data_IF_962091370272
#
_entry.id   IF_962091370272
#
_cell.length_a   1.000
_cell.length_b   1.000
_cell.length_c   1.000
_cell.angle_alpha   90.00
_cell.angle_beta   90.00
_cell.angle_gamma   90.00
#
_symmetry.space_group_name_H-M   'P 1'
#
loop_
_entity.id
_entity.type
_entity.pdbx_description
1 polymer ?
#
# COMPACT_ATOMS: atom_id res chain seq x y z
N UNK A 1 13.18 -86.41 42.72
CA UNK A 1 13.58 -84.91 43.11
C UNK A 1 12.74 -84.32 41.80
N UNK A 2 11.75 -84.41 42.38
CA UNK A 2 9.99 -83.20 41.72
C UNK A 2 10.35 -81.79 41.83
N UNK A 3 10.15 -80.68 40.91
CA UNK A 3 9.75 -79.43 41.18
C UNK A 3 10.63 -78.66 40.11
N UNK A 4 9.60 -77.29 39.52
CA UNK A 4 8.60 -76.71 39.04
C UNK A 4 8.29 -75.59 38.34
N UNK A 5 7.40 -75.45 38.07
CA UNK A 5 7.24 -74.17 36.62
C UNK A 5 7.85 -73.46 37.30
N UNK A 6 8.12 -72.38 36.47
CA UNK A 6 7.76 -70.61 36.32
C UNK A 6 8.25 -69.66 35.30
N UNK A 7 7.50 -69.18 34.54
CA UNK A 7 7.30 -67.85 34.01
C UNK A 7 8.48 -67.33 32.66
N UNK A 8 8.41 -67.35 31.93
CA UNK A 8 8.68 -66.49 30.76
C UNK A 8 8.30 -64.97 30.67
N UNK A 9 9.60 -63.98 30.93
CA UNK A 9 9.41 -62.61 30.12
C UNK A 9 10.87 -62.66 29.92
N UNK A 10 10.93 -62.48 28.90
CA UNK A 10 11.79 -61.48 28.16
C UNK A 10 11.89 -60.48 28.05
N UNK A 11 12.64 -59.24 29.41
CA UNK A 11 13.21 -58.56 29.16
C UNK A 11 14.96 -58.02 28.20
N UNK A 12 14.76 -56.77 28.16
CA UNK A 12 16.26 -56.42 27.24
C UNK A 12 16.20 -56.40 25.15
N UNK A 13 15.38 -55.15 24.88
CA UNK A 13 16.45 -54.35 23.91
C UNK A 13 15.18 -52.82 23.84
N UNK A 14 15.81 -51.80 23.65
CA UNK A 14 17.36 -51.40 23.68
C UNK A 14 17.60 -50.15 24.69
N UNK A 15 18.43 -49.59 24.86
CA UNK A 15 19.01 -48.38 24.63
C UNK A 15 18.23 -46.77 24.97
N UNK A 16 18.88 -46.24 25.60
CA UNK A 16 18.58 -45.06 26.32
C UNK A 16 19.54 -44.21 25.51
N UNK A 17 18.92 -42.65 24.91
CA UNK A 17 19.31 -42.04 26.30
C UNK A 17 18.45 -40.71 26.26
N UNK A 18 18.32 -39.59 26.97
CA UNK A 18 18.97 -38.04 26.98
C UNK A 18 17.54 -37.23 27.00
N UNK A 19 17.03 -36.79 28.26
CA UNK A 19 15.98 -35.83 27.99
C UNK A 19 17.33 -34.72 27.84
N UNK A 20 17.42 -34.26 26.81
CA UNK A 20 17.92 -32.71 26.40
C UNK A 20 16.67 -31.94 26.07
N UNK A 21 16.40 -30.88 26.88
CA UNK A 21 15.88 -30.06 26.94
C UNK A 21 16.37 -28.85 25.14
N UNK A 22 15.67 -29.43 24.45
CA UNK A 22 16.25 -28.84 23.36
C UNK A 22 15.13 -27.22 23.08
N UNK A 23 15.45 -26.35 23.61
CA UNK A 23 14.89 -25.35 23.37
C UNK A 23 14.46 -24.75 22.03
N UNK A 24 13.70 -24.50 21.65
CA UNK A 24 12.44 -24.54 20.42
C UNK A 24 13.14 -22.99 20.12
N UNK A 25 14.27 -23.12 19.15
CA UNK A 25 14.89 -22.18 18.76
C UNK A 25 13.33 -21.70 17.16
N UNK A 26 12.60 -20.95 17.80
CA UNK A 26 11.44 -20.26 17.14
C UNK A 26 12.65 -19.89 16.24
N UNK A 27 12.69 -20.50 14.90
CA UNK A 27 13.39 -19.55 13.22
C UNK A 27 12.09 -19.31 13.02
N UNK A 28 12.46 -18.35 13.26
CA UNK A 28 12.05 -16.77 12.73
C UNK A 28 12.08 -16.68 11.28
N UNK A 29 10.84 -17.24 10.86
CA UNK A 29 10.55 -17.00 9.43
C UNK A 29 9.84 -16.50 9.10
N UNK A 30 10.48 -15.51 8.96
CA UNK A 30 9.88 -13.69 8.48
C UNK A 30 9.03 -14.34 7.12
N UNK A 31 7.71 -13.75 7.16
CA UNK A 31 7.33 -14.33 5.70
C UNK A 31 8.11 -13.93 4.87
N UNK A 32 8.20 -14.44 3.70
CA UNK A 32 8.77 -14.05 2.34
C UNK A 32 7.42 -13.19 1.18
N UNK A 33 8.27 -12.43 1.16
CA UNK A 33 7.18 -11.28 0.74
C UNK A 33 6.18 -11.79 -0.23
N UNK A 34 4.71 -11.95 0.65
CA UNK A 34 3.28 -11.97 -0.47
C UNK A 34 3.74 -11.33 -2.01
N UNK A 35 3.60 -12.39 -2.77
CA UNK A 35 3.65 -11.57 -4.35
C UNK A 35 2.14 -11.08 -4.74
N UNK A 36 2.64 -9.50 -4.51
CA UNK A 36 1.80 -8.97 -4.35
C UNK A 36 0.67 -8.88 -5.89
N UNK A 37 -0.27 -9.20 -5.41
CA UNK A 37 -1.33 -9.85 -6.42
C UNK A 37 -2.00 -7.88 -7.36
N UNK A 38 -2.28 -8.69 -8.61
CA UNK A 38 -2.20 -7.66 -9.82
C UNK A 38 -2.78 -6.13 -9.16
N UNK A 39 -3.95 -7.15 -8.45
CA UNK A 39 -5.15 -5.31 -8.11
C UNK A 39 -3.68 -4.72 -7.21
N UNK A 40 -3.40 -5.32 -6.39
CA UNK A 40 -2.17 -4.14 -4.94
C UNK A 40 -1.30 -3.68 -5.88
N UNK A 41 -0.52 -3.98 -6.96
CA UNK A 41 0.13 -3.65 -7.63
C UNK A 41 0.05 -1.96 -8.68
N UNK A 42 -1.62 -2.26 -9.46
CA UNK A 42 -1.86 -1.56 -9.54
C UNK A 42 -2.81 0.10 -8.92
N UNK A 43 -2.91 -0.16 -7.90
CA UNK A 43 -3.70 0.29 -6.94
C UNK A 43 -1.98 1.12 -5.95
N UNK A 44 -1.47 0.10 -5.82
CA UNK A 44 -0.35 1.05 -5.29
C UNK A 44 0.45 2.05 -6.16
N UNK A 45 0.34 1.45 -7.61
CA UNK A 45 0.87 2.80 -8.82
C UNK A 45 -0.09 3.91 -8.52
N UNK A 46 -1.28 3.65 -8.65
CA UNK A 46 -2.37 4.62 -8.74
C UNK A 46 -1.94 5.81 -7.43
N UNK A 47 -1.90 5.29 -6.32
CA UNK A 47 -1.93 6.04 -5.05
C UNK A 47 -0.25 6.50 -5.36
N UNK A 48 1.02 6.16 -5.71
CA UNK A 48 2.21 6.91 -5.48
C UNK A 48 1.96 7.85 -6.45
N UNK A 49 1.51 7.72 -7.67
CA UNK A 49 1.37 9.13 -8.22
C UNK A 49 -0.23 9.77 -7.94
N UNK A 50 -1.06 9.36 -7.95
CA UNK A 50 -2.09 10.17 -7.60
C UNK A 50 -3.34 10.23 -8.71
N UNK A 51 -2.53 9.00 -9.68
CA UNK A 51 -3.68 9.10 -11.08
C UNK A 51 -5.16 8.70 -10.79
N UNK A 52 -5.81 9.22 -12.12
CA UNK A 52 -7.03 8.36 -12.45
C UNK A 52 -6.58 7.46 -12.54
N UNK A 53 -8.26 6.58 -13.06
CA UNK A 53 -8.39 4.99 -13.93
C UNK A 53 -7.76 5.69 -15.13
N UNK A 54 -8.04 6.53 -15.54
CA UNK A 54 -7.54 7.34 -17.18
C UNK A 54 -6.73 6.92 -17.65
N UNK A 55 -5.52 8.33 -16.50
CA UNK A 55 -4.23 8.37 -16.75
C UNK A 55 -3.33 7.54 -16.55
N UNK A 56 -3.80 6.02 -15.41
CA UNK A 56 -3.53 4.71 -14.96
C UNK A 56 -3.44 4.00 -16.16
N UNK A 57 -4.51 4.17 -17.15
CA UNK A 57 -4.77 3.26 -18.56
C UNK A 57 -3.49 3.85 -19.36
N UNK A 58 -3.52 5.11 -19.66
CA UNK A 58 -3.26 5.81 -20.73
C UNK A 58 -1.33 5.30 -20.48
N UNK A 59 -0.83 5.60 -19.33
CA UNK A 59 0.58 5.20 -18.57
C UNK A 59 0.96 3.37 -18.97
N UNK A 60 -0.13 2.21 -18.60
CA UNK A 60 0.21 1.35 -19.03
C UNK A 60 -0.36 0.85 -20.50
N UNK A 61 -0.59 1.36 -21.11
CA UNK A 61 -0.83 1.73 -22.53
C UNK A 61 -1.95 0.09 -23.17
N UNK A 62 -3.27 0.36 -22.20
CA UNK A 62 -4.25 -0.30 -22.08
C UNK A 62 -4.86 0.44 -22.24
N UNK A 63 -6.57 0.03 -22.10
CA UNK A 63 -8.19 0.19 -22.10
C UNK A 63 -8.58 0.41 -21.05
N UNK A 64 -9.22 1.37 -20.33
CA UNK A 64 -9.57 1.57 -19.07
C UNK A 64 -10.27 0.61 -18.33
N UNK A 65 -11.12 -0.22 -19.64
CA UNK A 65 -11.87 -1.80 -18.78
C UNK A 65 -10.47 -2.54 -18.61
N UNK A 66 -10.07 -2.89 -18.69
CA UNK A 66 -8.23 -3.46 -18.88
C UNK A 66 -8.05 -3.22 -17.44
N UNK A 67 -7.93 -2.29 -17.21
CA UNK A 67 -7.37 -1.83 -16.07
C UNK A 67 -9.00 -2.13 -14.65
N UNK A 68 -10.24 -1.95 -14.99
CA UNK A 68 -11.07 -2.44 -13.88
C UNK A 68 -11.19 -4.41 -13.82
N UNK A 69 -10.96 -4.83 -14.98
CA UNK A 69 -10.57 -6.11 -15.24
C UNK A 69 -9.49 -6.53 -14.44
N UNK A 70 -8.31 -5.82 -14.17
CA UNK A 70 -7.12 -5.86 -13.19
C UNK A 70 -7.38 -5.73 -11.69
N UNK A 71 -8.03 -4.69 -11.47
CA UNK A 71 -8.73 -4.56 -10.16
C UNK A 71 -9.95 -5.71 -9.80
N UNK A 72 -10.45 -6.16 -10.61
CA UNK A 72 -11.51 -7.05 -10.24
C UNK A 72 -10.78 -8.50 -9.76
N UNK A 73 -10.97 -8.88 -8.50
CA UNK A 73 -10.18 -9.77 -7.45
C UNK A 73 -11.01 -11.08 -8.04
N UNK A 74 -11.91 -11.01 -8.63
CA UNK A 74 -13.02 -12.57 -8.58
C UNK A 74 -12.58 -12.96 -10.02
N UNK A 75 -11.86 -12.31 -11.05
CA UNK A 75 -11.22 -13.19 -12.42
C UNK A 75 -9.73 -12.39 -12.78
N UNK A 76 -8.80 -12.48 -11.61
CA UNK A 76 -7.60 -10.94 -12.45
C UNK A 76 -6.96 -11.95 -13.75
N UNK A 77 -6.79 -11.40 -14.80
CA UNK A 77 -6.73 -11.51 -16.10
C UNK A 77 -5.15 -11.95 -15.59
N UNK A 78 -4.59 -12.92 -16.23
CA UNK A 78 -2.50 -13.08 -16.53
C UNK A 78 -2.33 -12.31 -17.35
N UNK A 79 -1.53 -11.46 -16.77
CA UNK A 79 -0.77 -10.01 -17.95
C UNK A 79 0.73 -10.56 -17.47
N UNK A 80 1.06 -11.09 -19.04
CA UNK A 80 2.12 -11.94 -19.51
C UNK A 80 3.27 -10.75 -20.82
N UNK A 81 4.08 -11.03 -20.75
CA UNK A 81 5.09 -10.37 -21.90
C UNK A 81 4.81 -8.57 -21.50
N UNK A 82 4.84 -7.99 -22.66
CA UNK A 82 5.16 -6.39 -22.71
C UNK A 82 3.83 -5.81 -21.95
N UNK A 83 3.06 -6.09 -21.50
CA UNK A 83 2.20 -5.77 -20.67
C UNK A 83 2.87 -5.59 -18.95
N UNK A 84 3.26 -6.86 -18.88
CA UNK A 84 3.62 -7.42 -17.69
C UNK A 84 4.90 -6.00 -17.34
N UNK A 85 6.02 -6.42 -18.41
CA UNK A 85 7.14 -5.75 -18.36
C UNK A 85 7.22 -4.41 -18.34
N UNK A 86 5.77 -3.26 -18.57
CA UNK A 86 5.30 -2.50 -18.46
C UNK A 86 4.86 -2.05 -17.26
N UNK A 87 3.92 -3.13 -16.65
CA UNK A 87 3.76 -2.39 -15.74
C UNK A 87 4.78 -2.83 -14.31
N UNK A 88 5.60 -3.54 -14.86
CA UNK A 88 6.86 -3.91 -13.43
C UNK A 88 7.66 -2.37 -13.62
N UNK A 89 8.35 -2.21 -14.82
CA UNK A 89 8.82 -0.91 -15.30
C UNK A 89 7.69 0.27 -14.33
N UNK A 90 6.66 0.64 -14.55
CA UNK A 90 6.23 1.65 -13.50
C UNK A 90 5.78 1.06 -12.28
N UNK A 91 6.11 0.04 -11.74
CA UNK A 91 5.81 -0.45 -10.60
C UNK A 91 7.09 0.55 -9.88
N UNK A 92 8.36 0.25 -10.33
CA UNK A 92 9.64 0.26 -9.79
C UNK A 92 10.07 2.01 -9.68
N UNK A 93 8.67 3.39 -10.85
CA UNK A 93 9.17 4.33 -10.73
C UNK A 93 8.42 4.47 -9.69
N UNK A 94 6.92 4.29 -9.05
CA UNK A 94 6.09 4.08 -8.18
C UNK A 94 6.64 3.91 -7.02
N UNK A 95 7.86 3.15 -6.68
CA UNK A 95 8.44 2.72 -5.85
C UNK A 95 9.44 4.22 -5.49
N UNK A 96 10.17 4.31 -6.88
CA UNK A 96 11.48 5.31 -6.44
C UNK A 96 10.71 6.65 -6.12
N UNK A 97 9.39 6.87 -6.60
CA UNK A 97 8.67 8.24 -6.01
C UNK A 97 8.24 8.27 -4.80
N UNK A 98 7.60 7.12 -4.08
CA UNK A 98 7.33 6.84 -2.40
C UNK A 98 8.65 7.38 -1.55
N UNK A 99 10.22 6.74 -2.10
CA UNK A 99 11.34 7.00 -1.66
C UNK A 99 11.51 8.36 -1.56
N UNK A 100 11.19 8.99 -2.93
CA UNK A 100 11.55 10.65 -2.77
C UNK A 100 10.49 11.52 -1.92
N UNK A 101 9.22 10.84 -2.18
CA UNK A 101 8.05 11.95 -1.81
C UNK A 101 7.30 10.86 -0.79
N UNK A 102 6.64 11.32 -0.02
CA UNK A 102 5.73 10.53 0.64
C UNK A 102 4.50 10.57 0.26
N UNK A 103 4.15 11.96 -0.36
CA UNK A 103 2.46 12.55 -1.29
C UNK A 103 2.68 12.35 -2.04
N UNK A 104 1.24 12.12 -2.97
CA UNK A 104 1.17 11.33 -4.26
C UNK A 104 1.48 12.83 -5.30
N UNK A 105 2.12 12.67 -6.56
CA UNK A 105 1.84 13.65 -7.13
C UNK A 105 0.91 14.55 -7.79
N UNK A 106 -0.62 13.81 -7.89
CA UNK A 106 -1.64 14.56 -8.28
C UNK A 106 -1.77 15.38 -9.43
N UNK A 107 -2.07 16.35 -8.95
CA UNK A 107 -2.21 17.68 -9.86
C UNK A 107 -0.71 17.94 -10.76
N UNK A 108 0.42 17.70 -9.93
CA UNK A 108 1.59 17.84 -10.52
C UNK A 108 2.06 16.88 -11.59
N UNK A 109 1.16 15.91 -12.08
CA UNK A 109 1.71 15.09 -12.79
C UNK A 109 1.49 15.85 -14.75
N UNK A 110 0.20 16.42 -14.46
CA UNK A 110 -0.32 16.80 -15.66
C UNK A 110 0.08 18.04 -16.11
N UNK A 111 0.64 19.08 -14.63
CA UNK A 111 0.41 20.76 -14.98
C UNK A 111 2.33 21.27 -14.77
N UNK A 112 3.18 20.33 -14.34
CA UNK A 112 4.52 20.44 -14.23
C UNK A 112 5.24 20.13 -15.93
N UNK A 113 5.71 21.07 -16.16
CA UNK A 113 6.77 20.58 -17.91
C UNK A 113 8.33 20.53 -17.12
N UNK A 114 8.70 19.87 -18.12
CA UNK A 114 10.22 19.72 -17.78
C UNK A 114 10.47 20.75 -18.48
N UNK A 115 12.10 21.51 -18.86
CA UNK A 115 12.69 22.11 -19.52
C UNK A 115 12.51 22.34 -21.22
N UNK A 116 11.90 20.51 -21.30
CA UNK A 116 12.12 20.14 -22.81
C UNK A 116 10.43 20.11 -23.08
N UNK A 117 9.27 20.41 -22.16
CA UNK A 117 8.17 20.68 -22.46
C UNK A 117 6.99 19.58 -22.75
N UNK A 118 7.79 18.13 -22.20
CA UNK A 118 7.36 17.20 -21.53
C UNK A 118 6.41 17.33 -20.34
N UNK A 119 5.47 16.42 -19.79
CA UNK A 119 4.94 16.18 -18.65
C UNK A 119 5.49 15.00 -18.14
N UNK A 120 5.39 14.82 -16.41
CA UNK A 120 5.71 12.95 -16.24
C UNK A 120 4.64 12.22 -16.41
N UNK A 121 3.30 12.59 -16.76
CA UNK A 121 2.11 11.69 -17.21
C UNK A 121 2.79 11.88 -18.59
N UNK A 122 3.25 12.71 -19.43
CA UNK A 122 3.86 12.44 -20.71
C UNK A 122 4.99 11.20 -20.84
N UNK A 123 5.85 11.27 -19.86
CA UNK A 123 7.34 10.69 -19.97
C UNK A 123 7.14 9.27 -19.78
N UNK A 124 5.77 9.35 -18.69
CA UNK A 124 5.42 7.79 -18.21
C UNK A 124 4.69 7.02 -19.42
N UNK A 125 3.81 8.06 -19.96
CA UNK A 125 3.29 7.40 -21.23
C UNK A 125 4.25 7.14 -22.18
N UNK A 126 5.19 7.31 -22.23
CA UNK A 126 5.99 7.01 -23.76
C UNK A 126 6.44 5.40 -23.76
N UNK A 127 6.34 5.21 -25.12
CA UNK A 127 6.68 4.15 -25.72
C UNK A 127 7.80 3.43 -25.06
N UNK A 128 9.26 4.40 -24.98
CA UNK A 128 10.47 3.50 -23.96
C UNK A 128 10.42 4.52 -22.93
N UNK A 129 10.50 4.10 -21.74
CA UNK A 129 10.81 4.82 -20.49
C UNK A 129 12.14 5.16 -20.54
N UNK A 130 12.66 5.94 -20.37
CA UNK A 130 13.89 6.72 -20.63
C UNK A 130 14.36 7.07 -18.43
N UNK A 131 14.54 6.36 -17.82
CA UNK A 131 15.03 6.36 -16.45
C UNK A 131 15.38 7.55 -15.96
N UNK A 132 16.37 7.62 -16.41
CA UNK A 132 17.64 8.61 -15.94
C UNK A 132 16.66 10.13 -16.24
N UNK A 133 15.70 10.39 -17.40
CA UNK A 133 15.32 11.16 -17.68
C UNK A 133 13.89 11.15 -16.54
N UNK A 134 13.36 10.50 -16.50
CA UNK A 134 12.25 10.28 -15.56
C UNK A 134 12.89 10.67 -13.88
N UNK A 135 14.03 9.93 -13.42
CA UNK A 135 14.59 10.28 -12.11
C UNK A 135 14.69 11.67 -11.89
N UNK A 136 15.40 12.19 -12.99
CA UNK A 136 15.41 13.81 -12.69
C UNK A 136 14.36 14.40 -12.37
N UNK A 137 13.22 14.36 -13.48
CA UNK A 137 12.10 14.80 -13.06
C UNK A 137 11.32 15.15 -12.27
N UNK A 138 10.97 13.22 -11.66
CA UNK A 138 10.89 13.17 -10.18
C UNK A 138 11.04 13.52 -9.32
N UNK A 139 12.74 13.68 -9.29
CA UNK A 139 13.62 14.39 -8.34
C UNK A 139 13.30 15.81 -8.03
N UNK A 140 13.27 16.51 -9.43
CA UNK A 140 12.65 17.74 -9.46
C UNK A 140 11.21 18.41 -8.96
N UNK A 141 10.44 17.34 -9.28
CA UNK A 141 8.89 17.41 -8.57
C UNK A 141 8.75 17.01 -7.24
N UNK A 142 9.10 16.20 -6.92
CA UNK A 142 9.59 16.01 -5.56
C UNK A 142 9.45 17.08 -4.48
N UNK A 143 10.63 17.82 -4.91
CA UNK A 143 10.66 19.05 -4.20
C UNK A 143 9.78 19.75 -3.84
N UNK A 144 8.96 20.42 -5.47
CA UNK A 144 7.65 21.66 -5.75
C UNK A 144 6.34 20.45 -4.68
N UNK A 145 6.16 19.47 -5.44
CA UNK A 145 5.56 18.58 -4.16
C UNK A 145 5.19 18.52 -2.52
N UNK A 146 6.34 18.41 -2.15
CA UNK A 146 6.84 19.05 -0.73
C UNK A 146 6.89 20.31 -0.68
N UNK A 147 6.78 21.57 -1.10
CA UNK A 147 6.69 22.76 -0.85
C UNK A 147 5.28 23.16 -0.92
N UNK A 148 4.25 22.00 -1.90
CA UNK A 148 3.17 22.94 -2.30
C UNK A 148 2.76 22.29 -0.93
N UNK A 149 2.66 20.60 -0.54
CA UNK A 149 2.22 20.56 0.53
C UNK A 149 2.34 21.02 1.94
N UNK A 150 3.70 21.40 2.43
CA UNK A 150 4.14 22.48 3.46
C UNK A 150 3.20 23.71 2.79
N UNK A 151 3.23 24.42 2.23
CA UNK A 151 2.33 25.69 2.04
C UNK A 151 0.63 25.71 2.03
N UNK A 152 0.25 23.77 2.15
CA UNK A 152 -0.99 23.70 2.27
C UNK A 152 -1.25 23.56 3.28
N UNK A 153 -0.15 22.52 4.23
CA UNK A 153 -0.44 22.45 5.78
C UNK A 153 -0.40 24.23 7.06
N UNK A 154 0.09 24.72 6.19
CA UNK A 154 0.19 25.85 7.27
C UNK A 154 -0.83 27.03 6.69
N UNK A 155 -1.52 26.67 5.58
CA UNK A 155 -2.93 27.26 5.22
C UNK A 155 -3.80 26.61 5.96
N UNK A 156 -3.93 25.78 6.45
CA UNK A 156 -4.66 24.76 6.74
C UNK A 156 -5.61 25.12 7.97
N UNK A 157 -7.10 24.92 7.89
CA UNK A 157 -7.80 25.41 8.66
C UNK A 157 -7.13 24.64 10.18
N UNK A 158 -6.42 24.03 10.53
CA UNK A 158 -6.01 22.86 11.79
C UNK A 158 -4.92 23.76 12.34
N UNK A 159 -3.69 24.30 11.24
CA UNK A 159 -3.03 24.93 11.65
C UNK A 159 -3.07 26.31 12.15
N UNK A 160 -4.09 27.23 11.23
CA UNK A 160 -4.66 28.48 11.45
C UNK A 160 -5.10 28.61 13.52
N UNK A 161 -6.35 27.49 13.71
CA UNK A 161 -6.51 27.26 14.90
C UNK A 161 -5.77 26.71 15.95
N UNK A 162 -4.57 25.99 15.73
CA UNK A 162 -3.55 25.59 16.21
C UNK A 162 -2.73 26.81 17.04
N UNK A 163 -2.54 28.03 16.19
CA UNK A 163 -1.93 28.98 16.09
C UNK A 163 -2.45 29.88 17.27
N UNK A 164 -3.86 29.96 16.95
CA UNK A 164 -5.40 30.18 17.72
C UNK A 164 -5.14 29.93 19.05
N UNK A 165 -4.38 28.51 19.46
CA UNK A 165 -4.73 28.21 20.70
C UNK A 165 -5.45 26.89 20.87
N UNK A 166 -6.20 26.35 19.97
CA UNK A 166 -7.12 25.49 19.59
C UNK A 166 -6.32 24.03 19.50
N UNK A 167 -6.68 23.19 20.65
CA UNK A 167 -5.64 21.72 20.67
C UNK A 167 -6.71 20.80 19.81
N UNK A 168 -6.20 19.80 18.72
CA UNK A 168 -6.83 19.16 18.31
C UNK A 168 -7.54 18.16 19.25
N UNK A 169 -8.68 17.91 19.47
CA UNK A 169 -9.65 17.04 20.02
C UNK A 169 -9.17 15.30 20.00
N UNK A 170 -8.81 14.88 20.64
CA UNK A 170 -8.25 13.41 20.34
C UNK A 170 -9.52 12.48 19.98
N UNK A 171 -9.57 11.62 18.89
CA UNK A 171 -10.33 11.02 18.41
C UNK A 171 -11.43 10.58 19.22
N UNK A 172 -10.89 9.81 20.44
CA UNK A 172 -11.89 9.29 21.29
C UNK A 172 -12.96 10.09 22.37
N UNK A 173 -12.41 11.56 22.37
CA UNK A 173 -13.00 12.36 22.72
C UNK A 173 -14.56 12.85 21.86
N UNK A 174 -13.90 12.70 20.46
CA UNK A 174 -15.05 13.12 19.60
C UNK A 174 -16.53 11.96 19.60
N UNK A 175 -16.48 10.77 19.46
CA UNK A 175 -16.58 9.68 19.93
C UNK A 175 -17.64 10.07 21.18
N UNK A 176 -16.93 10.61 22.49
CA UNK A 176 -17.98 10.91 23.50
C UNK A 176 -19.09 12.01 23.76
N UNK A 177 -18.51 13.03 22.91
CA UNK A 177 -18.90 14.19 23.02
C UNK A 177 -20.43 14.11 21.79
N UNK A 178 -20.32 13.18 20.37
CA UNK A 178 -21.13 12.34 19.75
C UNK A 178 -22.65 11.74 20.77
N UNK A 179 -21.70 11.04 20.93
CA UNK A 179 -22.53 10.18 21.83
C UNK A 179 -23.31 10.72 22.92
N UNK A 180 -23.25 11.71 23.32
CA UNK A 180 -23.77 13.00 24.53
C UNK A 180 -24.77 13.43 23.69
N UNK A 181 -24.97 13.99 22.59
CA UNK A 181 -25.59 14.62 21.21
C UNK A 181 -27.24 13.66 20.99
N UNK A 182 -26.66 12.14 21.66
CA UNK A 182 -28.45 11.82 21.22
C UNK A 182 -29.39 11.84 21.97
N UNK A 183 -29.85 13.37 21.51
CA UNK A 183 -31.21 13.60 22.43
C UNK A 183 -31.75 14.15 20.96
N UNK A 184 -33.22 13.23 20.80
CA UNK A 184 -34.14 13.04 19.29
C UNK A 184 -34.67 14.59 19.07
N UNK A 185 -33.94 15.05 17.78
CA UNK A 185 -34.60 15.66 17.21
C UNK A 185 -35.65 14.89 15.80
N UNK A 186 -37.02 15.12 17.22
CA UNK A 186 -38.17 15.10 16.10
C UNK A 186 -38.53 15.86 15.20
N UNK A 187 -38.44 15.30 14.02
CA UNK A 187 -38.89 16.66 13.05
C UNK A 187 -40.57 15.99 12.77
N UNK A 188 -41.70 16.51 13.76
CA UNK A 188 -42.52 16.30 13.61
C UNK A 188 -43.08 17.41 12.50
N UNK A 189 -43.14 17.13 11.27
CA UNK A 189 -43.90 18.00 10.21
C UNK A 189 -45.77 17.98 10.80
N UNK A 190 -46.08 19.30 10.89
CA UNK A 190 -47.49 19.54 10.97
C UNK A 190 -47.65 20.56 9.75
N UNK A 191 -48.33 19.63 8.52
CA UNK A 191 -49.11 19.89 7.42
C UNK A 191 -50.47 19.56 7.55
N UNK A 192 -51.61 21.21 7.78
CA UNK A 192 -52.94 21.32 7.79
C UNK A 192 -53.51 21.19 8.83
#
# INVERSE_FOLDING_TARGET
MNERIAQQYPGLNATTPDRSISRATAKDTAPAPAVQSLAERVSTIKAAFGMTISQLAQVLQVQRQTIYDWIDEDNPPQVQGKKGERLAAIQRQAVQWNQLCQWPAGKGMATYTTVEGDTLLDLLSADVLDEARLQTVMRGLSEQVKAEWQRQEERSLAYQLRAEGFQPVPDQSLRSVLAGYGGAVSLTHDDD
#
